data_IF_257773604919
#
_entry.id   IF_257773604919
#
_cell.length_a   1.000
_cell.length_b   1.000
_cell.length_c   1.000
_cell.angle_alpha   90.00
_cell.angle_beta   90.00
_cell.angle_gamma   90.00
#
_symmetry.space_group_name_H-M   'P 1'
#
loop_
_entity.id
_entity.type
_entity.pdbx_description
1 polymer ?
#
# COMPACT_ATOMS: atom_id res chain seq x y z
N UNK A 1 19.27 -2.03 -6.07
CA UNK A 1 17.87 -2.43 -6.43
C UNK A 1 16.72 -1.58 -6.66
N UNK A 2 15.85 -1.88 -7.66
CA UNK A 2 14.41 -0.93 -7.72
C UNK A 2 13.44 -1.42 -7.12
N UNK A 3 13.14 -1.74 -6.12
CA UNK A 3 11.83 -2.45 -6.00
C UNK A 3 10.20 -1.54 -6.43
N UNK A 4 10.49 -0.52 -6.50
CA UNK A 4 9.51 0.26 -7.72
C UNK A 4 9.30 -0.28 -8.74
N UNK A 5 10.28 -0.66 -9.33
CA UNK A 5 10.20 -1.03 -11.29
C UNK A 5 9.18 -2.31 -10.91
N UNK A 6 8.80 -2.91 -10.21
CA UNK A 6 8.35 -4.57 -10.73
C UNK A 6 7.18 -4.71 -9.28
N UNK A 7 6.26 -4.74 -9.55
CA UNK A 7 5.11 -5.38 -8.51
C UNK A 7 5.26 -6.64 -7.38
N UNK A 8 6.21 -7.24 -8.09
CA UNK A 8 6.46 -8.15 -7.40
C UNK A 8 7.98 -8.25 -6.38
N UNK A 9 8.20 -6.82 -6.61
CA UNK A 9 9.32 -6.58 -5.63
C UNK A 9 8.98 -5.75 -4.77
N UNK A 10 8.07 -4.88 -4.86
CA UNK A 10 7.31 -4.44 -3.97
C UNK A 10 5.73 -5.16 -3.71
N UNK A 11 5.78 -4.68 -2.21
CA UNK A 11 3.86 -4.99 -1.58
C UNK A 11 3.10 -4.05 -1.66
N UNK A 12 3.57 -2.69 -2.37
CA UNK A 12 2.88 -1.92 -2.16
C UNK A 12 1.54 -2.07 -3.02
N UNK A 13 0.52 -1.85 -2.52
CA UNK A 13 -1.24 -2.10 -3.30
C UNK A 13 -1.18 -0.96 -4.13
N UNK A 14 -0.83 -0.76 -5.12
CA UNK A 14 -0.72 -0.26 -6.81
C UNK A 14 -1.38 -0.34 -7.70
N UNK A 15 -2.06 -1.78 -7.30
CA UNK A 15 -3.48 -2.28 -8.15
C UNK A 15 -4.48 -1.46 -7.87
N UNK A 16 -4.75 -0.82 -7.06
CA UNK A 16 -5.73 0.27 -6.50
C UNK A 16 -5.81 1.49 -6.74
N UNK A 17 -4.37 2.18 -7.35
CA UNK A 17 -4.04 3.57 -7.07
C UNK A 17 -4.07 4.37 -5.76
N UNK A 18 -4.28 3.03 -4.77
CA UNK A 18 -3.95 3.41 -3.36
C UNK A 18 -2.79 3.60 -2.65
N UNK A 19 -1.56 3.55 -2.92
CA UNK A 19 -0.31 3.80 -2.59
C UNK A 19 0.67 4.25 -3.81
N UNK A 20 1.32 4.72 -3.33
CA UNK A 20 3.12 5.41 -4.22
C UNK A 20 4.14 4.38 -3.45
N UNK A 21 4.85 4.08 -4.59
CA UNK A 21 6.29 3.39 -3.82
C UNK A 21 7.48 4.40 -4.18
N UNK A 22 8.08 4.26 -3.08
CA UNK A 22 9.67 5.36 -3.50
C UNK A 22 10.84 4.09 -3.06
N UNK A 23 11.57 4.27 -3.87
CA UNK A 23 12.48 3.60 -3.89
C UNK A 23 13.48 4.23 -2.54
N UNK A 24 14.18 3.74 -1.96
CA UNK A 24 15.38 3.90 -1.45
C UNK A 24 16.84 3.43 -1.31
N UNK A 25 17.73 3.44 -1.40
CA UNK A 25 18.74 3.22 -1.07
C UNK A 25 19.01 1.85 -0.41
N UNK A 26 18.86 0.68 -0.76
CA UNK A 26 18.68 -0.68 0.55
C UNK A 26 17.39 -0.93 1.09
N UNK A 27 16.25 -0.17 0.42
CA UNK A 27 14.86 -0.79 0.90
C UNK A 27 13.92 0.33 -0.31
N UNK A 28 12.58 0.32 0.23
CA UNK A 28 11.59 0.71 -0.26
C UNK A 28 10.28 1.42 0.57
N UNK A 29 9.84 2.77 0.39
CA UNK A 29 8.90 3.01 1.07
C UNK A 29 7.49 3.34 0.35
N UNK A 30 6.37 2.68 0.95
CA UNK A 30 4.94 2.79 0.32
C UNK A 30 4.30 3.81 0.92
N UNK A 31 4.12 4.61 0.35
CA UNK A 31 2.96 6.06 0.49
C UNK A 31 1.60 6.01 0.18
N UNK A 32 0.81 5.77 0.98
CA UNK A 32 -0.60 5.39 0.89
C UNK A 32 -1.17 6.85 0.40
N UNK A 33 -2.77 6.89 -0.84
CA UNK A 33 -3.27 8.14 -0.73
C UNK A 33 -4.08 8.46 0.37
N UNK A 34 -4.28 9.73 0.74
CA UNK A 34 -4.84 10.84 2.03
C UNK A 34 -6.42 9.65 2.44
N UNK A 35 -6.69 9.23 3.50
CA UNK A 35 -7.68 8.54 3.33
C UNK A 35 -7.60 6.91 3.57
N UNK A 36 -5.91 6.35 3.39
CA UNK A 36 -5.40 5.13 3.16
C UNK A 36 -4.79 4.89 4.63
N UNK A 37 -4.52 4.22 5.24
CA UNK A 37 -3.65 4.08 6.19
C UNK A 37 -3.13 2.59 5.68
N UNK A 38 -1.53 2.32 6.36
CA UNK A 38 -0.65 1.37 5.94
C UNK A 38 -1.27 0.54 7.04
N UNK A 39 -1.90 -0.61 6.88
CA UNK A 39 -1.87 -2.18 7.06
C UNK A 39 -0.92 -2.66 6.51
N UNK A 40 -0.16 -3.30 7.67
CA UNK A 40 1.18 -3.86 7.22
C UNK A 40 1.93 -3.75 5.80
N UNK A 41 1.83 -4.34 5.12
CA UNK A 41 2.36 -3.81 3.43
C UNK A 41 1.50 -2.87 2.58
N UNK A 42 0.23 -3.49 2.93
CA UNK A 42 -1.06 -2.77 2.26
C UNK A 42 -1.20 -1.27 2.21
N UNK A 43 -1.71 -0.65 1.14
CA UNK A 43 -2.85 0.82 2.05
C UNK A 43 -4.30 -0.02 2.10
N UNK A 44 -4.51 0.22 2.93
CA UNK A 44 -6.11 -0.41 3.12
C UNK A 44 -6.51 1.08 3.92
N UNK A 45 -8.24 1.16 2.84
CA UNK A 45 -8.72 2.49 3.06
C UNK A 45 -9.68 1.86 4.19
N UNK A 46 -9.81 2.69 5.41
CA UNK A 46 -10.81 2.42 6.39
C UNK A 46 -11.45 1.94 6.09
N UNK A 47 -12.12 1.68 5.08
CA UNK A 47 -13.49 1.18 4.82
C UNK A 47 -13.77 -0.31 5.22
N UNK A 48 -12.56 -1.21 5.43
CA UNK A 48 -12.44 -2.47 6.05
C UNK A 48 -12.58 -2.39 6.88
N UNK A 49 -13.55 -1.53 7.90
CA UNK A 49 -14.37 -1.64 9.77
C UNK A 49 -15.28 -1.40 9.41
N UNK A 50 -16.35 -0.94 8.25
CA UNK A 50 -17.30 -0.61 7.92
C UNK A 50 -18.67 -2.00 7.14
N UNK A 51 -18.06 -2.42 6.73
CA UNK A 51 -18.48 -3.62 6.04
C UNK A 51 -17.98 -5.11 6.33
N UNK A 52 -17.25 -5.15 7.65
CA UNK A 52 -16.99 -6.51 8.32
C UNK A 52 -17.49 -6.99 9.90
N UNK A 53 -18.74 -6.16 9.94
CA UNK A 53 -19.56 -6.06 11.13
C UNK A 53 -20.93 -5.16 10.53
N UNK A 54 -21.32 -6.31 9.50
CA UNK A 54 -23.25 -5.94 9.15
C UNK A 54 -23.74 -7.62 9.55
N UNK A 55 -24.19 -7.64 10.57
CA UNK A 55 -25.62 -8.81 11.12
C UNK A 55 -24.73 -9.61 11.95
#
# INVERSE_FOLDING_TARGET
VNECSSRELNNCTERSKRGRCHNLPGSYKCSCANGYKKDGTQCASNLKTIISATI
#
